data_IF_025402925458
#
_entry.id   IF_025402925458
#
_cell.length_a   1.000
_cell.length_b   1.000
_cell.length_c   1.000
_cell.angle_alpha   90.00
_cell.angle_beta   90.00
_cell.angle_gamma   90.00
#
_symmetry.space_group_name_H-M   'P 1'
#
loop_
_entity.id
_entity.type
_entity.pdbx_description
1 polymer ?
#
# COMPACT_ATOMS: atom_id res chain seq x y z
N UNK A 1 25.13 45.28 -3.11
CA UNK A 1 24.65 44.21 -3.46
C UNK A 1 26.26 43.80 -2.60
N UNK A 2 25.98 43.78 -0.95
CA UNK A 2 26.94 43.18 0.13
C UNK A 2 27.21 41.44 -0.19
N UNK A 3 28.49 41.09 -0.75
CA UNK A 3 28.75 39.95 -1.19
C UNK A 3 29.20 38.66 0.19
N UNK A 4 27.84 37.75 0.82
CA UNK A 4 28.66 37.27 1.50
C UNK A 4 29.57 36.03 1.48
N UNK A 5 30.42 36.07 2.23
CA UNK A 5 31.33 35.70 2.59
C UNK A 5 31.28 33.99 2.49
N UNK A 6 31.75 33.06 2.08
CA UNK A 6 31.59 31.47 2.10
C UNK A 6 31.46 30.80 3.82
N UNK A 7 31.80 31.70 5.02
CA UNK A 7 31.29 31.35 6.03
C UNK A 7 30.01 31.61 6.33
N UNK A 8 29.90 33.25 6.40
CA UNK A 8 27.99 33.40 5.74
C UNK A 8 27.38 32.52 5.71
N UNK A 9 27.37 32.05 4.18
CA UNK A 9 27.19 31.37 3.75
C UNK A 9 27.18 29.59 4.07
N UNK A 10 28.25 29.42 5.05
CA UNK A 10 28.21 28.14 5.84
C UNK A 10 26.80 28.26 7.08
N UNK A 11 27.01 29.52 7.26
CA UNK A 11 25.53 30.00 8.01
C UNK A 11 23.94 29.96 7.60
N UNK A 12 24.43 29.89 6.45
CA UNK A 12 23.18 29.99 5.33
C UNK A 12 23.21 28.31 5.30
N UNK A 13 23.41 26.86 6.58
CA UNK A 13 23.17 25.39 6.23
C UNK A 13 21.61 25.51 6.21
N UNK A 14 21.46 24.76 5.31
CA UNK A 14 20.04 24.70 4.90
C UNK A 14 18.83 24.85 5.90
N UNK A 15 17.85 25.34 5.67
CA UNK A 15 16.57 25.12 6.44
C UNK A 15 16.31 23.77 7.26
N UNK A 16 16.23 24.02 9.00
CA UNK A 16 15.76 23.17 10.00
C UNK A 16 14.65 22.75 9.22
N UNK A 17 14.28 22.00 9.75
CA UNK A 17 13.57 20.16 9.59
C UNK A 17 12.41 21.12 8.83
N UNK A 18 11.64 20.16 7.82
CA UNK A 18 10.31 20.33 7.26
C UNK A 18 9.19 19.51 8.10
N UNK A 19 8.34 20.36 8.22
CA UNK A 19 7.10 19.60 9.07
C UNK A 19 6.14 19.42 7.60
N UNK A 20 5.69 17.89 7.30
CA UNK A 20 4.75 17.41 6.32
C UNK A 20 3.50 16.88 6.64
N UNK A 21 2.10 17.39 6.19
CA UNK A 21 1.03 16.93 6.67
C UNK A 21 0.39 16.09 4.91
N UNK A 22 0.30 14.86 5.49
CA UNK A 22 -0.09 14.11 3.86
C UNK A 22 -1.54 13.57 4.44
N UNK A 23 -2.70 14.26 3.27
CA UNK A 23 -3.70 13.53 3.43
C UNK A 23 -3.90 12.75 2.18
N UNK A 24 -4.77 11.21 2.54
CA UNK A 24 -5.07 10.26 1.16
C UNK A 24 -6.33 10.20 1.21
N UNK A 25 -6.89 10.36 0.40
CA UNK A 25 -8.51 9.84 -0.13
C UNK A 25 -8.35 9.08 -0.58
N UNK A 26 -8.99 7.51 -1.02
CA UNK A 26 -8.91 6.46 -1.47
C UNK A 26 -10.73 5.89 -2.06
N UNK A 27 -10.86 6.55 -3.20
CA UNK A 27 -12.05 5.35 -3.79
C UNK A 27 -13.80 6.08 -3.37
N UNK A 28 -13.75 7.08 -2.29
CA UNK A 28 -15.20 7.74 -1.53
C UNK A 28 -15.71 8.81 -1.48
N UNK A 29 -16.75 9.14 -1.83
CA UNK A 29 -17.46 10.30 -2.10
C UNK A 29 -17.17 11.25 -0.40
N UNK A 30 -17.78 12.53 -0.67
CA UNK A 30 -17.65 13.07 0.64
C UNK A 30 -18.10 13.03 1.53
N UNK A 31 -19.28 11.53 1.47
CA UNK A 31 -20.03 10.82 3.02
C UNK A 31 -19.36 10.02 3.56
N UNK A 32 -17.92 9.33 2.54
CA UNK A 32 -17.42 8.24 3.08
C UNK A 32 -17.94 7.07 2.83
N UNK A 33 -18.62 6.75 1.67
CA UNK A 33 -18.63 5.58 0.96
C UNK A 33 -18.12 5.97 -0.33
N UNK A 34 -18.08 3.97 -0.90
CA UNK A 34 -17.55 3.57 -2.51
C UNK A 34 -18.15 5.13 -2.97
N UNK A 35 -17.32 5.62 -4.20
CA UNK A 35 -17.95 6.31 -5.19
C UNK A 35 -18.09 5.13 -6.58
N UNK A 36 -19.17 4.80 -6.69
CA UNK A 36 -19.41 4.18 -7.83
C UNK A 36 -19.88 5.17 -9.09
N UNK A 37 -18.97 6.22 -9.22
CA UNK A 37 -19.55 6.58 -10.17
C UNK A 37 -18.68 6.73 -11.08
N UNK A 38 -19.18 7.21 -12.33
CA UNK A 38 -18.55 6.34 -13.41
C UNK A 38 -16.53 7.06 -14.10
N UNK A 39 -16.36 7.97 -12.79
CA UNK A 39 -14.75 9.24 -12.51
C UNK A 39 -14.41 7.97 -11.83
N UNK A 40 -14.41 7.05 -10.91
CA UNK A 40 -13.77 6.97 -9.60
C UNK A 40 -14.18 4.90 -9.98
N UNK A 41 -15.50 4.80 -9.79
CA UNK A 41 -15.54 2.93 -9.65
C UNK A 41 -16.75 2.80 -9.98
N UNK A 42 -16.78 3.51 -11.64
CA UNK A 42 -17.74 2.98 -12.57
C UNK A 42 -17.77 1.60 -12.70
N UNK A 43 -17.18 1.31 -13.27
CA UNK A 43 -16.47 -0.42 -13.06
C UNK A 43 -15.79 -0.65 -11.88
N UNK A 44 -16.31 -1.40 -10.88
CA UNK A 44 -16.03 -2.24 -10.07
C UNK A 44 -14.92 -2.92 -9.88
N UNK A 45 -14.30 -3.47 -10.85
CA UNK A 45 -12.95 -3.92 -11.14
C UNK A 45 -11.67 -3.20 -11.14
N UNK A 46 -11.65 -2.21 -11.50
CA UNK A 46 -10.78 -1.40 -10.67
C UNK A 46 -10.55 -0.77 -9.72
N UNK A 47 -11.71 -0.95 -8.68
CA UNK A 47 -11.29 -0.27 -7.48
C UNK A 47 -10.93 -1.58 -6.72
N UNK A 48 -10.44 -2.81 -6.97
CA UNK A 48 -10.14 -3.80 -6.16
C UNK A 48 -8.36 -3.56 -5.90
N UNK A 49 -7.77 -4.61 -5.19
CA UNK A 49 -6.62 -4.92 -4.95
C UNK A 49 -6.50 -6.89 -4.91
N UNK A 50 -6.41 -7.37 -5.93
CA UNK A 50 -5.34 -8.74 -6.15
C UNK A 50 -4.25 -9.10 -5.70
N UNK A 51 -3.79 -9.91 -4.40
CA UNK A 51 -2.52 -10.50 -4.67
C UNK A 51 -2.80 -11.95 -4.50
N UNK A 52 -1.94 -12.35 -5.57
CA UNK A 52 -1.48 -14.11 -5.48
C UNK A 52 -0.55 -14.40 -4.19
N UNK A 53 -0.84 -14.97 -3.17
CA UNK A 53 -0.36 -15.50 -2.41
C UNK A 53 0.39 -16.89 -2.88
N UNK A 54 1.87 -16.77 -2.94
CA UNK A 54 2.45 -18.25 -2.95
C UNK A 54 1.98 -18.87 -4.55
N UNK A 55 1.84 -18.15 -5.29
CA UNK A 55 1.47 -18.40 -6.33
C UNK A 55 0.63 -19.72 -6.55
N UNK A 56 -0.93 -19.72 -5.37
CA UNK A 56 -1.19 -20.89 -5.45
C UNK A 56 -2.37 -21.23 -6.92
N UNK A 57 -3.15 -22.77 -7.02
CA UNK A 57 -3.42 -22.75 -7.99
C UNK A 57 -4.73 -23.37 -7.63
N UNK A 58 -5.87 -23.09 -8.20
CA UNK A 58 -7.18 -23.90 -8.15
C UNK A 58 -6.97 -25.39 -7.67
N UNK A 59 -5.93 -26.02 -8.20
CA UNK A 59 -6.21 -27.95 -8.69
C UNK A 59 -4.84 -28.35 -7.32
N UNK A 60 -4.53 -26.82 -6.48
CA UNK A 60 -3.42 -27.25 -5.41
C UNK A 60 -1.72 -27.11 -6.12
N UNK A 61 -1.86 -27.27 -7.40
CA UNK A 61 -0.32 -26.86 -8.37
C UNK A 61 -0.38 -25.52 -7.59
N UNK A 62 1.64 -25.13 -7.48
CA UNK A 62 2.28 -24.39 -7.54
C UNK A 62 3.11 -24.31 -8.77
N UNK A 63 3.59 -22.92 -8.49
CA UNK A 63 4.44 -22.33 -9.63
C UNK A 63 6.07 -23.42 -8.94
N UNK A 64 6.88 -23.77 -10.00
CA UNK A 64 7.93 -23.80 -9.91
C UNK A 64 9.31 -23.45 -9.72
N UNK A 65 10.07 -23.39 -8.81
CA UNK A 65 11.21 -22.09 -8.97
C UNK A 65 12.60 -23.28 -9.11
N UNK A 66 13.48 -22.58 -9.68
CA UNK A 66 14.52 -23.21 -10.38
C UNK A 66 15.48 -22.69 -9.19
N UNK A 67 16.06 -23.02 -8.67
CA UNK A 67 17.13 -23.27 -7.50
C UNK A 67 18.14 -22.69 -7.41
N UNK A 68 18.70 -22.76 -8.80
CA UNK A 68 20.05 -22.24 -9.50
C UNK A 68 19.46 -20.94 -10.32
N UNK A 69 18.59 -21.13 -11.18
CA UNK A 69 18.64 -19.62 -11.82
C UNK A 69 17.31 -18.54 -11.35
N UNK A 70 16.88 -18.85 -10.34
CA UNK A 70 15.69 -18.23 -9.50
C UNK A 70 14.55 -17.96 -10.71
N UNK A 71 14.20 -18.74 -11.82
CA UNK A 71 13.34 -18.52 -12.78
C UNK A 71 12.31 -19.17 -12.00
N UNK A 72 11.09 -18.51 -12.06
CA UNK A 72 9.87 -19.02 -12.03
C UNK A 72 9.03 -19.91 -12.95
N UNK A 73 8.95 -20.64 -13.39
CA UNK A 73 7.57 -21.59 -13.89
C UNK A 73 6.36 -21.39 -13.84
N UNK A 74 5.24 -20.95 -14.08
CA UNK A 74 3.43 -21.35 -14.27
C UNK A 74 3.58 -22.90 -13.85
N UNK A 75 2.46 -22.61 -13.18
CA UNK A 75 1.79 -24.23 -13.13
C UNK A 75 1.01 -24.25 -14.58
N UNK A 76 1.38 -25.55 -15.31
CA UNK A 76 0.74 -25.71 -16.84
C UNK A 76 -0.45 -25.93 -17.10
N UNK A 77 -1.05 -26.79 -15.57
CA UNK A 77 -2.70 -27.08 -15.34
C UNK A 77 -3.62 -26.38 -14.18
N UNK A 78 -2.56 -25.51 -13.56
CA UNK A 78 -3.58 -24.67 -12.48
C UNK A 78 -3.79 -23.23 -13.35
N UNK A 79 -5.18 -22.68 -12.40
CA UNK A 79 -5.40 -22.06 -13.10
C UNK A 79 -5.41 -20.52 -11.66
N UNK A 80 -4.90 -19.48 -11.93
CA UNK A 80 -3.84 -19.15 -10.83
C UNK A 80 -5.13 -18.48 -9.97
N UNK A 81 -4.91 -18.46 -8.54
CA UNK A 81 -6.24 -18.08 -7.23
C UNK A 81 -5.24 -16.46 -7.04
N UNK A 82 -6.63 -15.66 -6.99
CA UNK A 82 -6.39 -14.55 -6.14
C UNK A 82 -6.60 -14.26 -5.32
N UNK A 83 -6.26 -13.72 -3.92
CA UNK A 83 -7.06 -13.00 -2.78
C UNK A 83 -7.33 -11.35 -2.97
N UNK A 84 -8.86 -11.58 -3.29
CA UNK A 84 -8.98 -10.12 -4.06
C UNK A 84 -9.92 -9.25 -2.89
N UNK A 85 -9.10 -7.99 -2.29
CA UNK A 85 -9.67 -7.13 -1.65
C UNK A 85 -10.85 -6.19 -2.74
N UNK A 86 -11.85 -5.94 -2.22
CA UNK A 86 -13.34 -5.39 -3.23
C UNK A 86 -13.65 -4.18 -2.67
N UNK A 87 -13.67 -2.83 -3.75
CA UNK A 87 -13.94 -1.84 -3.21
C UNK A 87 -13.42 -1.14 -1.79
N UNK A 88 -11.79 -1.32 -2.23
CA UNK A 88 -11.00 -0.42 -1.15
C UNK A 88 -11.20 1.29 -1.02
N UNK A 89 -11.45 1.78 -0.16
CA UNK A 89 -11.79 3.10 0.24
C UNK A 89 -11.93 3.35 1.88
N UNK A 90 -11.69 5.02 1.50
CA UNK A 90 -11.41 5.35 3.12
C UNK A 90 -10.38 6.54 3.28
N UNK A 91 -10.13 7.34 4.07
CA UNK A 91 -9.36 8.82 3.89
C UNK A 91 -8.14 8.38 5.25
N UNK A 92 -6.93 8.46 5.08
CA UNK A 92 -6.08 8.28 6.04
C UNK A 92 -5.82 9.73 6.27
N UNK A 93 -5.12 10.60 7.18
CA UNK A 93 -4.92 11.81 7.14
C UNK A 93 -3.32 12.10 8.31
N UNK A 94 -2.32 11.88 7.71
CA UNK A 94 -1.61 12.12 8.63
C UNK A 94 -0.86 13.77 9.21
N UNK A 95 -0.87 14.05 10.11
CA UNK A 95 -1.34 15.73 10.26
C UNK A 95 0.07 16.22 10.70
N UNK A 96 0.94 15.35 10.89
CA UNK A 96 2.92 15.59 11.11
C UNK A 96 3.63 14.88 10.90
N UNK A 97 4.56 14.91 9.97
CA UNK A 97 5.68 13.99 9.71
C UNK A 97 6.58 15.14 10.26
N UNK A 98 7.85 14.85 10.98
CA UNK A 98 8.36 16.07 10.79
C UNK A 98 9.60 15.62 10.03
N UNK A 99 10.47 15.80 9.35
CA UNK A 99 11.37 15.66 8.32
C UNK A 99 12.42 16.45 8.78
N UNK A 100 13.93 15.97 9.33
CA UNK A 100 15.30 16.40 9.87
C UNK A 100 16.29 15.59 9.45
N UNK A 101 17.48 16.41 9.59
CA UNK A 101 17.99 15.47 9.14
C UNK A 101 19.20 15.38 10.42
N UNK A 102 19.40 14.03 10.90
CA UNK A 102 20.55 13.49 11.97
C UNK A 102 21.66 12.15 11.54
N UNK A 103 22.52 12.78 11.96
CA UNK A 103 23.68 11.68 11.57
C UNK A 103 23.69 10.34 12.64
N UNK A 104 23.72 9.24 12.32
CA UNK A 104 23.72 7.97 12.68
C UNK A 104 25.14 7.42 12.99
N UNK A 105 25.46 6.98 14.00
CA UNK A 105 27.07 6.21 14.17
C UNK A 105 26.92 4.53 14.14
N UNK A 106 27.52 4.02 13.06
CA UNK A 106 27.38 2.73 12.83
C UNK A 106 29.05 1.78 13.09
N UNK A 107 29.41 1.26 13.76
CA UNK A 107 30.43 1.15 13.46
C UNK A 107 31.69 1.38 13.13
N UNK A 108 31.63 2.99 13.89
CA UNK A 108 32.49 4.05 14.43
C UNK A 108 32.32 4.74 12.93
N UNK A 109 31.83 4.49 12.06
CA UNK A 109 31.65 5.22 10.64
C UNK A 109 30.20 5.94 10.85
N UNK A 110 30.51 7.22 10.46
CA UNK A 110 28.98 8.64 10.56
C UNK A 110 27.84 8.43 9.54
N UNK A 111 27.08 8.05 9.22
CA UNK A 111 25.82 8.46 8.08
C UNK A 111 24.83 9.19 8.29
N UNK A 112 24.84 9.92 7.38
CA UNK A 112 24.09 11.13 7.36
C UNK A 112 22.41 10.16 7.24
N UNK A 113 21.52 10.71 7.74
CA UNK A 113 19.88 10.37 7.53
C UNK A 113 19.02 11.09 7.66
N UNK A 114 17.94 10.68 7.02
CA UNK A 114 16.49 11.31 7.04
C UNK A 114 16.19 10.85 8.32
N UNK A 115 15.81 11.74 9.29
CA UNK A 115 14.66 11.29 10.51
C UNK A 115 13.30 11.96 10.27
N UNK A 116 12.56 10.85 10.33
CA UNK A 116 10.87 11.46 9.83
C UNK A 116 10.14 11.15 11.74
N UNK A 117 9.76 11.92 12.18
CA UNK A 117 9.56 11.93 13.66
C UNK A 117 7.96 12.10 13.65
N UNK A 118 7.62 11.53 14.58
CA UNK A 118 6.20 11.80 14.82
C UNK A 118 5.53 12.19 15.80
N UNK A 119 4.39 12.66 15.85
CA UNK A 119 3.88 13.80 17.49
C UNK A 119 2.37 12.71 17.92
N UNK A 120 2.74 12.47 19.01
CA UNK A 120 1.85 11.37 19.73
C UNK A 120 0.79 12.09 20.15
N UNK A 121 0.39 13.45 20.17
CA UNK A 121 -0.65 14.77 20.39
C UNK A 121 -0.95 14.92 18.94
N UNK A 122 -0.51 14.29 17.53
CA UNK A 122 -1.04 14.78 15.83
C UNK A 122 -1.10 12.89 16.12
N UNK A 123 -2.06 12.73 16.37
CA UNK A 123 -2.11 10.85 15.96
C UNK A 123 -2.73 10.96 13.89
N UNK A 124 -1.80 9.90 13.68
CA UNK A 124 -2.90 9.41 12.45
C UNK A 124 -4.20 9.30 12.58
N UNK A 125 -4.29 9.55 11.62
CA UNK A 125 -6.28 9.74 11.78
C UNK A 125 -6.68 8.67 10.59
N UNK A 126 -7.21 7.56 10.84
CA UNK A 126 -8.08 6.67 9.89
C UNK A 126 -9.12 6.95 9.83
N UNK A 127 -10.03 7.01 8.57
CA UNK A 127 -11.40 7.44 8.57
C UNK A 127 -12.22 6.54 7.50
N UNK A 128 -12.64 5.55 8.12
CA UNK A 128 -13.35 4.51 7.07
C UNK A 128 -12.58 3.87 6.28
N UNK A 129 -11.28 3.84 6.55
CA UNK A 129 -10.20 2.89 6.04
C UNK A 129 -10.74 1.49 5.55
N UNK A 130 -10.85 0.09 4.66
CA UNK A 130 -10.80 -0.87 4.32
C UNK A 130 -11.17 -1.49 3.11
N UNK A 131 -11.88 -2.85 3.25
CA UNK A 131 -12.65 -2.97 1.47
C UNK A 131 -14.14 -3.60 2.17
N UNK A 132 -14.98 -3.51 1.31
CA UNK A 132 -16.40 -4.00 1.25
C UNK A 132 -16.25 -5.10 1.57
N UNK A 133 -15.76 -6.16 0.44
CA UNK A 133 -15.15 -7.43 0.67
C UNK A 133 -14.09 -8.13 0.33
N UNK A 134 -14.07 -9.69 0.78
CA UNK A 134 -12.73 -10.30 0.12
C UNK A 134 -13.40 -11.40 -0.25
N UNK A 135 -12.76 -12.25 -1.65
CA UNK A 135 -13.04 -12.98 -2.00
C UNK A 135 -11.67 -13.70 -2.47
N UNK A 136 -11.84 -15.04 -2.94
CA UNK A 136 -11.03 -16.01 -3.48
C UNK A 136 -11.04 -16.05 -4.92
N UNK A 137 -10.84 -15.32 -5.51
CA UNK A 137 -11.05 -15.18 -7.61
C UNK A 137 -9.85 -16.25 -8.20
N UNK A 138 -10.63 -16.90 -8.96
CA UNK A 138 -9.43 -17.72 -10.25
C UNK A 138 -9.31 -17.54 -11.22
N UNK A 139 -8.33 -17.06 -12.29
CA UNK A 139 -8.22 -17.20 -13.67
C UNK A 139 -9.10 -17.87 -14.29
N UNK A 140 -9.60 -18.06 -15.37
CA UNK A 140 -10.49 -17.99 -16.57
C UNK A 140 -10.20 -19.20 -17.13
N UNK A 141 -8.11 -19.53 -17.60
CA UNK A 141 -7.13 -20.29 -18.00
C UNK A 141 -6.05 -20.58 -17.47
N UNK A 142 -5.41 -21.87 -17.70
CA UNK A 142 -4.91 -22.55 -17.06
C UNK A 142 -3.54 -21.56 -17.32
N UNK A 143 -2.43 -21.44 -16.65
CA UNK A 143 -1.17 -20.83 -17.07
C UNK A 143 -0.79 -19.97 -17.31
N UNK A 144 -1.73 -18.79 -17.44
CA UNK A 144 -2.41 -17.46 -17.70
C UNK A 144 -2.43 -17.23 -18.99
N UNK A 145 -2.64 -18.45 -19.98
CA UNK A 145 -2.57 -18.39 -21.42
C UNK A 145 -3.67 -17.83 -22.32
N UNK A 146 -3.85 -18.28 -23.64
CA UNK A 146 -4.36 -17.22 -24.07
C UNK A 146 -5.86 -17.12 -24.01
N UNK A 147 -6.18 -15.91 -23.92
CA UNK A 147 -7.24 -15.18 -23.43
C UNK A 147 -8.09 -15.64 -21.67
N UNK A 148 -6.72 -15.18 -20.79
CA UNK A 148 -6.63 -15.57 -20.07
C UNK A 148 -7.61 -13.92 -19.12
N UNK A 149 -8.72 -14.34 -18.45
CA UNK A 149 -9.32 -13.38 -17.87
C UNK A 149 -8.41 -13.19 -16.27
N UNK A 150 -7.53 -12.40 -15.62
CA UNK A 150 -7.18 -12.39 -14.57
C UNK A 150 -8.43 -12.62 -13.32
N UNK A 151 -7.99 -13.36 -12.16
CA UNK A 151 -9.23 -13.49 -10.93
C UNK A 151 -9.72 -12.32 -10.77
N UNK A 152 -8.77 -11.17 -10.30
CA UNK A 152 -9.11 -9.79 -9.95
C UNK A 152 -9.86 -8.80 -11.34
N UNK A 153 -10.17 -9.35 -12.01
CA UNK A 153 -10.47 -8.92 -13.28
C UNK A 153 -11.62 -9.44 -13.72
N UNK A 154 -12.23 -10.72 -13.04
CA UNK A 154 -14.15 -11.16 -13.30
C UNK A 154 -14.85 -10.13 -13.07
N UNK A 155 -15.78 -10.19 -13.97
CA UNK A 155 -16.50 -9.54 -13.70
C UNK A 155 -17.56 -9.42 -12.77
N UNK A 156 -17.98 -7.74 -11.93
CA UNK A 156 -18.23 -8.30 -10.51
C UNK A 156 -19.60 -8.76 -10.43
N UNK A 157 -19.65 -9.55 -9.39
CA UNK A 157 -21.47 -10.35 -8.97
C UNK A 157 -21.37 -9.85 -8.22
N UNK A 158 -22.78 -9.75 -7.82
CA UNK A 158 -23.79 -8.72 -6.33
C UNK A 158 -23.94 -9.65 -5.58
N UNK A 159 -24.57 -9.54 -4.81
CA UNK A 159 -25.07 -10.35 -3.71
C UNK A 159 -26.85 -10.23 -4.01
N UNK A 160 -26.88 -9.18 -4.71
CA UNK A 160 -28.59 -9.19 -5.06
C UNK A 160 -29.87 -8.89 -3.67
N UNK A 161 -30.91 -8.40 -4.37
CA UNK A 161 -32.05 -8.83 -3.50
C UNK A 161 -31.93 -6.82 -2.90
N UNK A 162 -32.90 -7.44 -1.21
CA UNK A 162 -32.83 -6.10 -0.68
C UNK A 162 -32.01 -6.64 0.84
N UNK A 163 -30.95 -5.69 1.05
CA UNK A 163 -30.58 -5.62 2.13
C UNK A 163 -29.32 -5.04 2.77
N UNK A 164 -28.26 -5.03 3.38
CA UNK A 164 -27.13 -4.48 3.38
C UNK A 164 -26.23 -4.42 3.06
N UNK A 165 -26.49 -5.93 1.86
CA UNK A 165 -25.03 -6.15 1.55
C UNK A 165 -25.82 -6.17 -0.44
N UNK A 166 -27.04 -5.71 -0.41
CA UNK A 166 -27.73 -6.09 -1.86
C UNK A 166 -26.58 -5.49 -3.19
N UNK A 167 -26.23 -4.60 -3.13
CA UNK A 167 -25.45 -4.09 -4.04
C UNK A 167 -24.23 -3.62 -3.87
N UNK A 168 -23.35 -4.98 -2.89
CA UNK A 168 -22.32 -4.90 -2.65
C UNK A 168 -21.41 -6.09 -3.59
N UNK A 169 -20.20 -6.49 -3.56
CA UNK A 169 -19.50 -7.32 -4.48
C UNK A 169 -19.64 -8.81 -3.52
N UNK A 170 -19.67 -9.59 -4.13
CA UNK A 170 -19.75 -11.18 -3.28
C UNK A 170 -18.42 -11.43 -2.71
N UNK A 171 -18.50 -11.96 -1.32
CA UNK A 171 -16.89 -11.89 -0.48
C UNK A 171 -17.18 -12.41 0.71
N UNK A 172 -16.88 -13.34 1.50
CA UNK A 172 -16.81 -13.66 2.67
C UNK A 172 -16.47 -13.31 3.94
N UNK A 173 -15.77 -12.10 3.73
CA UNK A 173 -15.52 -10.65 4.79
C UNK A 173 -15.21 -9.45 4.40
N UNK A 174 -15.76 -8.25 5.17
CA UNK A 174 -15.36 -7.06 5.12
C UNK A 174 -14.91 -6.61 6.00
N UNK A 175 -14.12 -5.51 6.17
CA UNK A 175 -13.50 -4.43 7.13
C UNK A 175 -13.47 -3.12 6.56
N UNK A 176 -14.11 -2.15 7.82
CA UNK A 176 -13.74 -1.14 7.79
C UNK A 176 -13.39 -0.58 9.12
N UNK A 177 -12.11 0.13 9.06
CA UNK A 177 -11.70 0.81 10.62
C UNK A 177 -11.50 2.68 10.62
N UNK A 178 -12.22 2.67 11.40
CA UNK A 178 -11.90 4.20 12.11
C UNK A 178 -11.37 4.71 13.20
N UNK A 179 -10.43 5.11 13.45
CA UNK A 179 -9.65 5.33 14.78
C UNK A 179 -8.20 6.20 14.61
N UNK A 180 -7.57 6.38 15.44
CA UNK A 180 -6.78 7.33 15.61
C UNK A 180 -5.19 6.66 16.05
N UNK A 181 -4.24 6.51 15.59
CA UNK A 181 -2.94 5.77 15.50
C UNK A 181 -2.04 6.86 16.06
N UNK A 182 -2.00 6.88 17.48
CA UNK A 182 -0.77 7.75 18.16
C UNK A 182 0.05 7.09 17.99
N UNK A 183 1.18 7.61 17.21
CA UNK A 183 2.70 6.82 17.31
C UNK A 183 3.74 7.55 17.98
N UNK A 184 4.62 7.52 18.70
CA UNK A 184 5.56 7.99 19.09
C UNK A 184 7.34 7.31 18.88
N UNK A 185 7.56 7.82 17.98
CA UNK A 185 9.39 7.51 17.94
C UNK A 185 9.21 8.20 16.32
N UNK A 186 10.31 7.46 16.10
CA UNK A 186 11.60 8.24 14.58
C UNK A 186 12.00 7.06 14.20
N UNK A 187 11.52 7.87 12.04
CA UNK A 187 12.06 6.53 11.82
C UNK A 187 13.47 7.12 10.96
N UNK A 188 14.69 6.18 11.14
CA UNK A 188 15.85 7.13 10.78
C UNK A 188 16.22 6.06 9.03
N UNK A 189 15.99 7.03 7.98
CA UNK A 189 17.05 6.54 6.91
C UNK A 189 18.01 6.89 6.18
N UNK A 190 19.07 6.03 6.37
CA UNK A 190 20.14 6.08 5.53
C UNK A 190 21.04 5.59 5.28
N UNK A 191 22.17 5.50 4.36
CA UNK A 191 22.49 4.84 3.10
C UNK A 191 23.38 3.42 4.19
N UNK A 192 23.49 2.31 3.39
CA UNK A 192 23.80 1.44 3.42
C UNK A 192 25.29 1.49 3.57
N UNK A 193 26.19 1.27 4.26
CA UNK A 193 28.06 0.88 4.29
C UNK A 193 27.84 -0.24 3.71
N UNK A 194 29.62 -0.85 3.63
CA UNK A 194 30.34 -2.02 2.97
C UNK A 194 30.12 -2.62 4.78
N UNK A 195 30.07 -2.17 5.15
CA UNK A 195 30.18 -3.43 6.85
C UNK A 195 28.58 -3.47 7.43
N UNK A 196 27.36 -2.85 7.02
CA UNK A 196 26.32 -3.07 7.64
C UNK A 196 25.87 -4.85 6.70
N UNK A 197 25.64 -5.65 7.87
CA UNK A 197 24.99 -6.80 7.49
C UNK A 197 23.78 -7.07 7.30
N UNK A 198 22.86 -6.41 7.45
CA UNK A 198 21.73 -6.57 6.91
C UNK A 198 21.04 -5.37 5.46
N UNK A 199 22.42 -4.80 5.43
CA UNK A 199 22.60 -4.38 4.17
C UNK A 199 23.35 -5.47 2.99
#
# INVERSE_FOLDING_TARGET
>A
MENLNDIDLEQVTGQAGADLSLKINLNHTSAGVLDTSAAVCGDLRFCRLGISLNNRYHDGTQDTVNATTGVITPSITGRKQWLVFKGIQGTMNIPYIGLDGEDITYASTQHAAIKLSFDPNRPIQLKNVGFESLSIETDTVAAEGSGNVPGYLTPATLYGGTGFDANKEKGFMGMKMTGNLSLTGNIKIFSCGDSHSRC
#
